data_IF_097385302862
#
_entry.id   IF_097385302862
#
_cell.length_a   1.000
_cell.length_b   1.000
_cell.length_c   1.000
_cell.angle_alpha   90.00
_cell.angle_beta   90.00
_cell.angle_gamma   90.00
#
_symmetry.space_group_name_H-M   'P 1'
#
loop_
_entity.id
_entity.type
_entity.pdbx_description
1 polymer ?
#
# COMPACT_ATOMS: atom_id res chain seq x y z
N UNK A 1 -9.53 -15.72 4.94
CA UNK A 1 -8.84 -14.49 6.07
C UNK A 1 -7.23 -14.40 5.37
N UNK A 2 -6.48 -14.02 5.31
CA UNK A 2 -4.79 -13.53 5.20
C UNK A 2 -3.95 -12.60 5.83
N UNK A 3 -2.74 -12.80 5.82
CA UNK A 3 -1.70 -11.60 6.70
C UNK A 3 -1.40 -10.72 5.45
N UNK A 4 -1.47 -10.25 4.79
CA UNK A 4 -1.02 -8.80 4.44
C UNK A 4 -0.33 -7.55 5.11
N UNK A 5 0.92 -7.27 4.07
CA UNK A 5 1.90 -6.35 4.36
C UNK A 5 1.37 -5.06 4.35
N UNK A 6 0.38 -4.89 3.47
CA UNK A 6 -0.67 -3.48 2.83
C UNK A 6 -1.37 -3.26 3.91
N UNK A 7 -2.13 -4.11 4.83
CA UNK A 7 -2.61 -3.72 6.19
C UNK A 7 -2.07 -2.96 7.00
N UNK A 8 -0.32 -2.72 6.74
CA UNK A 8 0.17 -1.96 7.75
C UNK A 8 -0.10 -0.46 6.82
N UNK A 9 -0.35 -0.05 5.83
CA UNK A 9 -0.09 0.59 4.74
C UNK A 9 -1.20 1.55 5.12
N UNK A 10 -2.71 0.59 4.68
CA UNK A 10 -3.91 1.36 4.40
C UNK A 10 -5.02 0.03 4.99
N UNK A 11 -4.90 0.07 6.58
CA UNK A 11 -5.65 -1.34 7.15
C UNK A 11 -7.36 -0.97 6.82
N UNK A 12 -7.66 0.50 6.63
CA UNK A 12 -9.04 0.90 6.73
C UNK A 12 -9.36 0.30 5.35
N UNK A 13 -8.53 0.23 4.07
CA UNK A 13 -9.43 -0.65 3.24
C UNK A 13 -9.94 -1.56 2.98
N UNK A 14 -8.09 -2.85 3.37
CA UNK A 14 -7.99 -4.30 4.12
C UNK A 14 -9.21 -4.16 4.88
N UNK A 15 -9.80 -3.68 5.84
CA UNK A 15 -10.51 -3.70 6.39
C UNK A 15 -12.13 -3.69 5.84
N UNK A 16 -12.24 -2.47 5.09
CA UNK A 16 -13.64 -2.55 4.63
C UNK A 16 -13.90 -3.64 3.46
N UNK A 17 -13.16 -4.33 2.68
CA UNK A 17 -12.61 -5.03 1.84
C UNK A 17 -13.84 -6.52 2.70
N UNK A 18 -12.97 -7.22 3.74
CA UNK A 18 -12.91 -7.88 5.00
C UNK A 18 -14.66 -7.68 5.25
N UNK A 19 -15.04 -6.41 5.22
CA UNK A 19 -16.50 -6.40 5.87
C UNK A 19 -17.56 -6.28 4.46
N UNK A 20 -16.89 -6.00 3.46
CA UNK A 20 -18.38 -6.06 2.21
C UNK A 20 -17.92 -7.72 1.85
N UNK A 21 -17.02 -7.91 1.93
CA UNK A 21 -17.01 -9.65 1.40
C UNK A 21 -17.58 -10.52 2.64
N UNK A 22 -17.65 -10.40 3.91
CA UNK A 22 -18.67 -10.93 4.53
C UNK A 22 -19.85 -10.94 4.64
N UNK A 23 -20.13 -9.36 4.19
CA UNK A 23 -22.03 -8.96 3.55
C UNK A 23 -22.25 -9.65 2.68
N UNK A 24 -21.40 -10.05 1.36
CA UNK A 24 -21.20 -10.97 0.59
C UNK A 24 -21.54 -9.80 -0.87
N UNK A 25 -21.13 -8.20 -0.50
CA UNK A 25 -21.35 -7.49 -0.73
C UNK A 25 -19.83 -7.54 -2.24
N UNK A 26 -20.10 -8.51 -2.86
CA UNK A 26 -18.93 -8.97 -3.99
C UNK A 26 -17.85 -8.02 -5.03
N UNK A 27 -19.55 -7.50 -5.39
CA UNK A 27 -18.31 -6.47 -6.54
C UNK A 27 -18.29 -5.29 -5.57
N UNK A 28 -18.48 -4.54 -4.83
CA UNK A 28 -18.22 -3.18 -3.76
C UNK A 28 -16.90 -3.94 -3.50
N UNK A 29 -16.43 -4.78 -2.54
CA UNK A 29 -15.55 -5.68 -2.72
C UNK A 29 -13.66 -5.64 -3.01
N UNK A 30 -14.76 -5.86 -4.56
CA UNK A 30 -13.77 -6.16 -5.69
C UNK A 30 -13.26 -4.87 -6.49
N UNK A 31 -13.95 -3.71 -6.22
CA UNK A 31 -13.22 -2.48 -6.37
C UNK A 31 -12.29 -1.91 -5.94
N UNK A 32 -12.52 -2.08 -4.47
CA UNK A 32 -11.44 -1.69 -3.53
C UNK A 32 -10.00 -2.61 -3.61
N UNK A 33 -10.01 -4.07 -4.27
CA UNK A 33 -9.16 -5.17 -3.87
C UNK A 33 -8.63 -4.76 -5.53
N UNK A 34 -8.90 -4.51 -6.53
CA UNK A 34 -8.28 -3.98 -7.56
C UNK A 34 -7.55 -2.86 -7.30
N UNK A 35 -7.53 -1.77 -6.17
CA UNK A 35 -6.97 -0.37 -6.13
C UNK A 35 -5.80 -1.17 -5.53
N UNK A 36 -6.35 -2.08 -4.34
CA UNK A 36 -5.52 -2.58 -3.49
C UNK A 36 -4.25 -3.12 -4.03
N UNK A 37 -4.63 -3.88 -5.48
CA UNK A 37 -3.33 -4.32 -5.99
C UNK A 37 -2.65 -3.81 -6.88
N UNK A 38 -2.85 -2.21 -7.00
CA UNK A 38 -2.15 -1.45 -7.40
C UNK A 38 -1.46 -1.01 -6.47
N UNK A 39 -1.57 -0.75 -5.71
CA UNK A 39 -0.46 -0.59 -4.34
C UNK A 39 0.36 -1.38 -4.03
N UNK A 40 -0.24 -2.86 -4.17
CA UNK A 40 0.89 -3.99 -3.77
C UNK A 40 2.01 -3.87 -4.67
N UNK A 41 1.73 -4.30 -6.05
CA UNK A 41 2.81 -3.60 -7.12
C UNK A 41 3.44 -2.96 -7.06
N UNK A 42 2.95 -1.41 -6.70
CA UNK A 42 3.60 -0.53 -6.82
C UNK A 42 4.65 -0.48 -5.62
N UNK A 43 4.67 -1.57 -4.42
CA UNK A 43 5.34 -1.09 -2.84
C UNK A 43 5.99 -2.33 -3.29
N UNK A 44 5.85 -3.36 -3.96
CA UNK A 44 6.79 -4.56 -4.15
C UNK A 44 7.97 -4.60 -4.56
N UNK A 45 7.68 -4.26 -6.05
CA UNK A 45 8.44 -3.83 -7.14
C UNK A 45 9.35 -1.96 -7.45
N UNK A 46 9.30 -1.65 -6.01
CA UNK A 46 10.08 -0.78 -5.65
C UNK A 46 11.33 -0.81 -5.30
N UNK A 47 12.30 -1.87 -5.12
CA UNK A 47 13.28 -2.12 -4.22
C UNK A 47 13.15 -3.74 -4.12
N UNK A 48 14.38 -4.23 -2.84
CA UNK A 48 14.23 -5.05 -2.21
C UNK A 48 13.30 -5.07 -1.17
N UNK A 49 12.24 -5.77 -1.07
CA UNK A 49 11.55 -6.21 -0.05
C UNK A 49 12.33 -6.07 1.66
N UNK A 50 11.93 -5.35 2.44
CA UNK A 50 10.05 -4.60 2.31
C UNK A 50 10.56 -2.99 2.29
N UNK A 51 11.42 -2.49 1.68
CA UNK A 51 12.09 -0.90 1.34
C UNK A 51 10.50 -0.09 1.24
N UNK A 52 10.15 -0.41 -0.03
CA UNK A 52 9.04 -0.25 -0.55
C UNK A 52 7.32 -0.22 0.12
N UNK A 53 7.08 -1.34 0.55
CA UNK A 53 6.55 -1.67 2.15
C UNK A 53 6.73 -0.27 3.41
N UNK A 54 8.12 -0.03 3.46
CA UNK A 54 8.78 0.92 4.55
C UNK A 54 8.23 2.38 4.39
N UNK A 55 9.03 2.40 3.18
CA UNK A 55 8.73 3.83 2.26
C UNK A 55 6.88 4.47 2.80
N UNK A 56 6.41 3.47 1.88
CA UNK A 56 5.06 3.81 2.17
C UNK A 56 4.08 3.83 3.82
N UNK A 57 4.76 3.22 4.73
CA UNK A 57 4.26 3.74 6.16
C UNK A 57 4.94 4.58 6.14
N UNK A 58 6.06 5.10 5.72
CA UNK A 58 6.67 6.37 6.41
C UNK A 58 5.80 7.48 5.78
N UNK A 59 5.30 6.98 4.93
CA UNK A 59 4.20 8.62 4.47
C UNK A 59 2.47 8.15 5.33
N UNK A 60 2.69 7.57 6.01
CA UNK A 60 1.69 6.98 6.52
C UNK A 60 1.88 7.71 8.02
N UNK A 61 3.01 8.78 8.05
CA UNK A 61 3.82 9.22 9.62
C UNK A 61 4.65 8.46 10.00
N UNK A 62 4.69 7.39 10.08
CA UNK A 62 5.50 6.25 11.11
C UNK A 62 6.88 6.19 10.24
N UNK A 63 7.84 7.24 11.19
CA UNK A 63 9.11 6.94 10.75
C UNK A 63 10.09 5.68 11.09
N UNK A 64 10.44 4.48 10.50
CA UNK A 64 11.28 4.04 10.67
C UNK A 64 12.31 3.51 10.33
N UNK A 65 12.89 4.52 9.17
CA UNK A 65 14.63 4.62 9.43
C UNK A 65 14.63 4.09 8.02
N UNK A 66 15.99 3.62 7.91
CA UNK A 66 16.46 2.62 6.56
C UNK A 66 16.53 1.39 7.38
N UNK A 67 16.54 0.38 6.24
CA UNK A 67 16.76 -0.83 6.20
C UNK A 67 18.33 -1.15 6.33
N UNK A 68 18.26 -2.32 7.43
CA UNK A 68 19.63 -2.50 8.03
C UNK A 68 20.77 -3.35 6.27
N UNK A 69 19.93 -3.56 5.28
CA UNK A 69 20.64 -3.60 4.09
C UNK A 69 20.73 -2.28 3.49
N UNK A 70 21.78 -2.10 3.08
CA UNK A 70 22.14 -1.13 1.85
C UNK A 70 21.72 -1.33 1.02
N UNK A 71 20.73 -0.22 -0.15
CA UNK A 71 20.97 -0.15 -1.06
C UNK A 71 21.48 0.34 -2.36
N UNK A 72 21.25 0.11 -3.22
CA UNK A 72 22.27 -0.10 -4.46
C UNK A 72 22.34 1.75 -4.92
N UNK A 73 22.56 2.24 -5.73
CA UNK A 73 22.09 3.45 -6.37
C UNK A 73 21.14 3.14 -7.03
N UNK A 74 20.57 2.06 -7.83
CA UNK A 74 19.83 1.87 -8.73
C UNK A 74 18.16 2.00 -7.70
N UNK A 75 18.64 0.78 -6.94
CA UNK A 75 17.90 0.58 -5.98
C UNK A 75 17.18 1.78 -5.61
N UNK A 76 18.06 2.93 -4.69
CA UNK A 76 17.06 4.04 -4.08
C UNK A 76 16.81 4.54 -5.27
N UNK A 77 17.23 5.19 -6.38
CA UNK A 77 16.44 5.81 -7.45
C UNK A 77 15.30 5.01 -7.79
N UNK A 78 15.20 3.94 -8.07
CA UNK A 78 13.61 2.86 -7.94
C UNK A 78 12.67 3.52 -6.68
N UNK A 79 13.24 3.27 -5.80
CA UNK A 79 12.38 2.96 -4.57
C UNK A 79 11.70 4.74 -4.76
N UNK A 80 12.36 5.77 -4.81
CA UNK A 80 12.22 7.21 -4.89
C UNK A 80 10.83 7.42 -5.69
N UNK A 81 10.86 6.86 -7.20
CA UNK A 81 10.14 7.25 -7.79
C UNK A 81 8.17 6.28 -7.30
N UNK A 82 8.83 5.07 -7.19
CA UNK A 82 8.21 4.12 -6.23
C UNK A 82 7.36 4.73 -5.52
N UNK A 83 8.21 5.30 -4.43
CA UNK A 83 7.66 6.08 -3.48
C UNK A 83 6.44 7.21 -3.76
N UNK A 84 6.87 7.54 -4.81
CA UNK A 84 5.84 8.89 -5.20
C UNK A 84 4.45 8.53 -5.99
N UNK A 85 4.69 7.60 -6.32
CA UNK A 85 3.73 6.82 -7.14
C UNK A 85 2.79 6.41 -5.99
N UNK A 86 3.33 5.74 -5.03
CA UNK A 86 2.90 4.88 -3.92
C UNK A 86 1.71 6.37 -2.96
N UNK A 87 2.10 7.18 -2.60
CA UNK A 87 1.52 8.48 -2.78
C UNK A 87 0.22 9.14 -3.14
N UNK A 88 0.33 8.63 -4.14
CA UNK A 88 -0.60 9.10 -5.22
C UNK A 88 -1.83 7.89 -4.94
N UNK A 89 -1.41 6.88 -5.20
CA UNK A 89 -2.24 5.76 -4.76
C UNK A 89 -2.79 5.64 -3.38
N UNK A 90 -2.32 6.03 -2.41
CA UNK A 90 -2.87 5.94 -0.64
C UNK A 90 -3.74 7.25 -1.12
N UNK A 91 -3.69 8.48 -1.46
CA UNK A 91 -4.17 9.64 -1.31
C UNK A 91 -5.34 9.41 -2.02
N UNK A 92 -5.43 8.96 -3.23
CA UNK A 92 -6.82 8.55 -4.21
C UNK A 92 -7.30 7.20 -3.31
N UNK A 93 -6.88 6.51 -2.45
CA UNK A 93 -7.72 5.18 -1.94
C UNK A 93 -8.54 5.67 -0.39
N UNK A 94 -7.66 6.92 -0.11
CA UNK A 94 -7.75 7.80 1.23
C UNK A 94 -9.73 8.71 1.01
N UNK A 95 -9.37 8.91 -0.01
CA UNK A 95 -10.22 10.29 -0.52
C UNK A 95 -11.84 9.83 -1.51
N UNK A 96 -11.53 8.48 -1.85
CA UNK A 96 -12.91 7.71 -1.88
C UNK A 96 -13.73 7.76 -0.78
N UNK A 97 -13.05 7.29 0.01
CA UNK A 97 -13.63 6.51 1.08
C UNK A 97 -14.60 7.69 1.80
N UNK A 98 -13.85 9.11 2.39
CA UNK A 98 -14.52 10.20 2.75
C UNK A 98 -15.72 10.42 1.66
N UNK A 99 -15.90 10.06 0.86
CA UNK A 99 -16.75 10.70 0.09
C UNK A 99 -18.14 9.59 -0.32
N UNK A 100 -17.99 8.32 0.87
CA UNK A 100 -19.21 8.05 1.38
C UNK A 100 -19.26 7.28 2.41
#
# INVERSE_FOLDING_TARGET
GGVHATSGIVPEITRSIYDLTTQKKFNEAFVLQKQLLELFDSVFDAADFPEGIRSAIDLRGFHFGKGRQPLSEKQTATLAIATEKTRMLIEQMLSIREAH
#
